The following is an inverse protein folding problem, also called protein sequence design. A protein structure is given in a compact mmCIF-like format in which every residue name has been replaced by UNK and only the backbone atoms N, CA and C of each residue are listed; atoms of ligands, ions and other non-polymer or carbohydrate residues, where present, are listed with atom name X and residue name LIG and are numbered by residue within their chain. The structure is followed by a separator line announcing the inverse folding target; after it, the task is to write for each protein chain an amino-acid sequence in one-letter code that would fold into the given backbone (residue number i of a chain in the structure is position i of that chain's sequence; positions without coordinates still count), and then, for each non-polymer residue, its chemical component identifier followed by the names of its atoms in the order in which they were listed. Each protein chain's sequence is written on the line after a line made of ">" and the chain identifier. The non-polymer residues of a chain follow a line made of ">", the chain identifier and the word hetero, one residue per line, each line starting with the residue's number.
data_IF_470380319634
#
_entry.id   IF_470380319634
#
_cell.length_a   1.000
_cell.length_b   1.000
_cell.length_c   1.000
_cell.angle_alpha   90.00
_cell.angle_beta   90.00
_cell.angle_gamma   90.00
#
_symmetry.space_group_name_H-M   'P 1'
#
loop_
_entity.id
_entity.type
_entity.pdbx_description
1 polymer ?
#
# COMPACT_ATOMS: atom_id res chain seq x y z
N UNK A 1 37.72 -14.91 41.12
CA UNK A 1 38.48 -14.25 40.65
C UNK A 1 37.89 -14.25 39.42
N UNK A 2 37.57 -13.83 38.65
CA UNK A 2 36.49 -13.80 37.34
C UNK A 2 37.50 -12.63 36.63
N UNK A 3 37.76 -13.66 35.44
CA UNK A 3 38.89 -13.14 34.10
C UNK A 3 38.24 -12.23 33.76
N UNK A 4 39.06 -10.96 33.41
CA UNK A 4 38.82 -9.52 32.85
C UNK A 4 38.55 -10.20 31.00
N UNK A 5 38.23 -11.43 30.54
CA UNK A 5 37.39 -11.56 29.38
C UNK A 5 36.67 -11.83 29.00
N UNK A 6 35.57 -11.90 30.71
CA UNK A 6 34.08 -12.52 30.74
C UNK A 6 33.10 -11.37 30.41
N UNK A 7 33.68 -10.19 31.14
CA UNK A 7 33.18 -9.17 31.59
C UNK A 7 32.82 -8.27 30.06
N UNK A 8 33.89 -8.20 28.86
CA UNK A 8 33.76 -7.41 27.72
C UNK A 8 33.04 -8.26 26.63
N UNK A 9 33.06 -9.71 26.89
CA UNK A 9 31.87 -9.91 26.08
C UNK A 9 30.07 -10.36 26.05
N UNK A 10 29.89 -9.73 27.33
CA UNK A 10 28.78 -9.85 27.94
C UNK A 10 28.42 -8.03 27.24
N UNK A 11 29.01 -7.13 27.93
CA UNK A 11 28.58 -5.71 27.63
C UNK A 11 28.97 -5.62 25.68
N UNK A 12 29.31 -6.62 25.37
CA UNK A 12 29.37 -6.52 23.93
C UNK A 12 28.08 -7.10 22.82
N UNK A 13 27.43 -8.26 23.73
CA UNK A 13 26.28 -8.62 23.27
C UNK A 13 25.31 -7.79 23.59
N UNK A 14 24.87 -7.04 24.44
CA UNK A 14 24.36 -6.29 25.05
C UNK A 14 24.11 -4.82 24.56
N UNK A 15 25.09 -4.39 23.83
CA UNK A 15 25.25 -3.10 22.87
C UNK A 15 24.89 -3.35 21.81
N UNK A 16 25.10 -5.31 20.70
CA UNK A 16 24.43 -5.33 19.82
C UNK A 16 23.30 -5.86 19.82
N UNK A 17 22.40 -5.95 20.81
CA UNK A 17 20.73 -6.31 20.86
C UNK A 17 20.01 -4.73 21.63
N UNK A 18 20.97 -3.57 22.32
CA UNK A 18 20.39 -2.25 22.00
C UNK A 18 20.68 -1.63 21.00
N UNK A 19 21.79 -2.27 20.32
CA UNK A 19 21.65 -1.16 18.71
C UNK A 19 20.78 -1.65 17.33
N UNK A 20 20.44 -3.31 18.10
CA UNK A 20 19.13 -3.91 17.33
C UNK A 20 17.83 -3.29 17.57
N UNK A 21 17.69 -3.37 18.94
CA UNK A 21 16.58 -2.77 18.84
C UNK A 21 16.35 -0.84 19.32
N UNK A 22 17.07 0.01 18.85
CA UNK A 22 17.47 1.14 18.46
C UNK A 22 17.02 1.30 17.26
N UNK A 23 17.94 0.43 16.09
CA UNK A 23 17.63 0.76 14.87
C UNK A 23 16.03 0.21 14.04
N UNK A 24 15.55 -0.78 14.99
CA UNK A 24 14.19 -1.28 14.80
C UNK A 24 13.25 0.13 15.18
N UNK A 25 13.30 0.52 16.42
CA UNK A 25 12.98 1.83 17.04
C UNK A 25 13.07 2.66 15.66
N UNK A 26 13.50 3.51 15.20
CA UNK A 26 13.52 3.90 14.35
C UNK A 26 13.15 3.62 13.40
N UNK A 27 13.35 2.66 12.80
CA UNK A 27 12.36 1.98 11.04
C UNK A 27 10.82 2.52 11.60
N UNK A 28 10.52 1.98 12.99
CA UNK A 28 8.91 1.94 13.56
C UNK A 28 8.49 3.74 13.47
N UNK A 29 9.83 4.43 14.24
CA UNK A 29 9.25 5.63 13.88
C UNK A 29 9.18 6.34 12.64
N UNK A 30 9.84 5.69 11.68
CA UNK A 30 9.76 6.42 10.78
C UNK A 30 8.32 6.16 9.67
N UNK A 31 7.97 5.21 10.15
CA UNK A 31 6.73 4.12 9.64
C UNK A 31 5.82 5.13 10.03
N UNK A 32 5.86 5.01 11.74
CA UNK A 32 4.97 6.17 12.30
C UNK A 32 4.91 7.44 11.78
N UNK A 33 5.55 8.09 11.59
CA UNK A 33 5.39 9.41 10.87
C UNK A 33 5.26 9.67 9.90
N UNK A 34 5.89 8.55 8.89
CA UNK A 34 5.39 8.85 7.38
C UNK A 34 4.15 7.76 7.10
N UNK A 35 3.74 6.83 7.30
CA UNK A 35 2.93 5.50 7.15
C UNK A 35 1.62 6.25 6.28
N UNK A 36 1.13 7.13 6.72
CA UNK A 36 -0.40 7.99 6.20
C UNK A 36 -0.05 8.15 5.04
N UNK A 37 0.89 9.25 4.87
CA UNK A 37 1.33 10.05 3.46
C UNK A 37 1.83 8.59 2.46
N UNK A 38 2.80 7.98 3.36
CA UNK A 38 3.37 6.73 2.03
C UNK A 38 1.68 5.97 1.28
N UNK A 39 0.87 5.52 2.18
CA UNK A 39 0.04 4.97 1.95
C UNK A 39 -1.46 5.26 1.29
N UNK A 40 -1.05 6.80 1.10
CA UNK A 40 -2.07 8.07 0.41
C UNK A 40 -1.36 8.12 -1.19
N UNK A 41 0.20 7.86 -1.27
CA UNK A 41 0.83 8.07 -2.65
C UNK A 41 0.59 6.70 -3.03
N UNK A 42 1.18 5.37 -2.24
CA UNK A 42 0.52 4.13 -2.67
C UNK A 42 -0.97 3.84 -3.46
N UNK A 43 -2.10 4.16 -2.58
CA UNK A 43 -3.47 4.09 -2.80
C UNK A 43 -3.71 4.78 -4.39
N UNK A 44 -3.13 6.38 -4.28
CA UNK A 44 -3.03 6.96 -5.52
C UNK A 44 -2.33 6.46 -7.04
N UNK A 45 -1.14 6.10 -6.87
CA UNK A 45 -0.58 5.38 -8.15
C UNK A 45 -1.54 3.98 -8.52
N UNK A 46 -1.91 3.74 -7.38
CA UNK A 46 -2.57 1.83 -7.88
C UNK A 46 -3.70 2.76 -8.51
N UNK A 47 -4.91 3.91 -8.37
CA UNK A 47 -6.03 3.98 -8.25
C UNK A 47 -5.71 4.83 -10.16
N UNK A 48 -4.47 5.71 -10.23
CA UNK A 48 -4.25 6.61 -11.56
C UNK A 48 -3.74 5.15 -12.71
N UNK A 49 -2.50 4.35 -11.88
CA UNK A 49 -2.78 3.06 -13.08
C UNK A 49 -4.04 2.31 -13.77
N UNK A 50 -4.69 2.29 -12.41
CA UNK A 50 -5.84 1.36 -12.77
C UNK A 50 -6.96 2.27 -14.26
N UNK A 51 -6.57 3.19 -13.88
CA UNK A 51 -7.43 4.26 -15.04
C UNK A 51 -6.91 4.44 -16.16
N UNK A 52 -5.29 4.54 -16.12
CA UNK A 52 -4.53 4.50 -17.29
C UNK A 52 -4.71 3.03 -17.96
N UNK A 53 -5.03 2.14 -17.72
CA UNK A 53 -5.26 1.18 -18.41
C UNK A 53 -6.47 0.98 -18.99
N UNK A 54 -7.15 1.12 -18.40
CA UNK A 54 -8.74 1.34 -18.90
C UNK A 54 -9.40 2.27 -20.15
N UNK A 55 -8.47 3.99 -20.02
CA UNK A 55 -8.97 4.81 -20.86
C UNK A 55 -7.82 4.73 -21.64
N UNK A 56 -6.40 4.87 -21.48
CA UNK A 56 -5.24 4.66 -22.10
C UNK A 56 -4.98 3.55 -22.93
N UNK A 57 -5.20 2.20 -22.48
CA UNK A 57 -4.85 1.21 -23.42
C UNK A 57 -6.04 0.70 -24.01
N UNK A 58 -7.38 0.85 -23.63
CA UNK A 58 -8.59 0.59 -23.78
C UNK A 58 -8.76 -1.12 -23.78
N UNK A 59 -8.01 -1.11 -22.50
CA UNK A 59 -8.15 -2.70 -22.02
C UNK A 59 -9.75 -2.74 -20.65
N UNK A 60 -10.76 -3.41 -21.42
CA UNK A 60 -11.82 -3.22 -20.18
C UNK A 60 -11.63 -4.34 -19.16
N UNK A 61 -12.02 -3.94 -18.11
CA UNK A 61 -11.68 -4.43 -16.76
C UNK A 61 -13.07 -5.77 -16.74
N UNK A 62 -12.48 -6.94 -15.89
CA UNK A 62 -13.06 -8.07 -15.88
C UNK A 62 -13.61 -7.63 -14.68
N UNK A 63 -15.00 -8.46 -14.13
CA UNK A 63 -15.41 -8.61 -12.55
C UNK A 63 -14.58 -8.31 -11.89
N UNK A 64 -13.83 -9.60 -11.59
CA UNK A 64 -12.74 -9.15 -10.85
C UNK A 64 -12.03 -7.74 -10.15
N UNK A 65 -11.46 -7.37 -11.14
CA UNK A 65 -11.14 -6.36 -11.39
C UNK A 65 -12.05 -5.43 -11.07
N UNK A 66 -12.96 -4.97 -11.34
CA UNK A 66 -14.00 -4.28 -11.04
C UNK A 66 -14.25 -4.16 -9.76
N UNK A 67 -14.67 -5.65 -8.95
CA UNK A 67 -14.32 -5.47 -7.38
C UNK A 67 -12.79 -5.08 -6.63
N UNK A 68 -12.15 -5.22 -7.18
CA UNK A 68 -10.51 -4.68 -7.05
C UNK A 68 -11.06 -2.79 -6.45
N UNK A 69 -11.22 -2.33 -7.90
CA UNK A 69 -11.23 -0.60 -8.45
C UNK A 69 -12.57 -0.04 -7.17
N UNK A 70 -13.34 -0.90 -6.52
CA UNK A 70 -14.92 -0.49 -5.49
C UNK A 70 -13.85 -0.88 -4.25
N UNK A 71 -13.34 -1.42 -3.87
CA UNK A 71 -11.87 -1.62 -3.02
C UNK A 71 -11.29 -0.38 -2.91
N UNK A 72 -10.77 0.25 -3.75
CA UNK A 72 -9.43 0.47 -3.74
C UNK A 72 -9.67 1.78 -4.16
N UNK A 73 -10.51 2.48 -4.64
CA UNK A 73 -10.89 3.65 -4.24
C UNK A 73 -11.20 4.61 -3.58
N UNK A 74 -12.61 4.40 -2.79
CA UNK A 74 -12.40 4.53 -1.39
C UNK A 74 -11.16 4.78 -0.29
N UNK A 75 -10.78 3.39 -0.37
CA UNK A 75 -9.32 3.80 0.29
C UNK A 75 -8.85 5.29 0.10
N UNK A 76 -8.30 5.56 -1.04
CA UNK A 76 -7.74 7.04 -1.41
C UNK A 76 -8.75 7.97 -0.38
N UNK A 77 -9.68 8.08 -0.31
CA UNK A 77 -10.73 9.24 -0.20
C UNK A 77 -10.49 9.20 1.52
N UNK A 78 -10.55 7.88 2.17
CA UNK A 78 -10.68 7.26 3.54
C UNK A 78 -9.26 7.86 4.05
N UNK A 79 -8.31 7.56 3.58
CA UNK A 79 -7.00 8.25 3.74
C UNK A 79 -7.12 9.91 3.85
N UNK A 80 -6.82 10.36 2.58
CA UNK A 80 -7.66 11.68 2.40
C UNK A 80 -7.87 12.53 3.30
N UNK A 81 -9.25 12.03 3.79
CA UNK A 81 -10.08 12.64 4.53
C UNK A 81 -9.46 12.25 5.94
N UNK A 82 -9.16 11.21 6.25
CA UNK A 82 -8.18 11.01 7.64
C UNK A 82 -7.29 11.54 7.88
N UNK A 83 -6.40 12.18 7.16
CA UNK A 83 -5.35 12.93 7.13
C UNK A 83 -5.65 14.58 7.89
N UNK A 84 -6.84 14.96 6.72
CA UNK A 84 -7.41 16.30 6.66
C UNK A 84 -8.06 16.38 8.36
N UNK A 85 -8.94 15.61 8.43
CA UNK A 85 -9.60 15.36 10.25
C UNK A 85 -8.59 14.99 11.23
N UNK A 86 -7.33 14.70 10.68
CA UNK A 86 -6.57 14.10 11.83
C UNK A 86 -6.93 12.97 12.58
N UNK A 87 -7.58 12.44 12.30
CA UNK A 87 -8.28 11.20 12.91
C UNK A 87 -7.34 9.88 13.14
N UNK A 88 -7.25 9.37 14.40
CA UNK A 88 -6.61 8.81 15.00
C UNK A 88 -7.11 7.22 14.52
N UNK A 89 -8.61 7.23 14.08
CA UNK A 89 -9.28 5.79 14.23
C UNK A 89 -9.31 5.41 12.11
N UNK A 90 -8.25 6.11 11.73
CA UNK A 90 -7.85 5.55 10.50
C UNK A 90 -7.64 4.35 10.21
N UNK A 91 -6.77 3.93 10.76
CA UNK A 91 -6.45 2.49 10.54
C UNK A 91 -7.74 1.20 10.78
N UNK A 92 -8.59 1.43 11.56
CA UNK A 92 -9.54 0.66 11.43
C UNK A 92 -10.73 0.28 10.48
N UNK A 93 -10.81 1.66 9.35
CA UNK A 93 -11.34 1.92 8.26
C UNK A 93 -10.86 0.77 7.20
N UNK A 94 -9.48 1.50 6.72
CA UNK A 94 -8.77 1.22 5.55
C UNK A 94 -7.93 -0.44 6.11
N UNK A 95 -7.69 -0.85 6.66
CA UNK A 95 -7.03 -2.43 7.07
C UNK A 95 -8.03 -3.26 6.69
N UNK A 96 -9.47 -3.07 7.21
CA UNK A 96 -10.19 -4.24 6.76
C UNK A 96 -10.37 -4.21 5.28
N UNK A 97 -10.76 -3.03 4.24
CA UNK A 97 -10.98 -2.96 3.30
C UNK A 97 -9.69 -3.42 2.18
N UNK A 98 -8.71 -2.98 2.75
CA UNK A 98 -7.41 -3.47 2.56
C UNK A 98 -7.30 -4.75 1.88
N UNK A 99 -7.38 -5.63 3.27
CA UNK A 99 -7.27 -6.89 3.29
C UNK A 99 -8.50 -7.90 2.41
N UNK A 100 -9.60 -7.25 2.58
CA UNK A 100 -10.62 -7.81 1.11
C UNK A 100 -9.98 -7.71 0.26
N UNK A 101 -9.47 -6.29 -0.15
CA UNK A 101 -8.86 -6.17 -1.73
C UNK A 101 -7.54 -6.89 -2.07
N UNK A 102 -6.74 -7.13 -0.58
CA UNK A 102 -5.73 -8.48 -1.13
C UNK A 102 -6.25 -9.69 -1.21
N UNK A 103 -7.30 -10.49 -0.50
CA UNK A 103 -8.14 -11.17 -0.49
C UNK A 103 -8.51 -11.65 -1.95
N UNK A 104 -9.33 -10.61 -2.97
CA UNK A 104 -9.73 -10.55 -3.67
C UNK A 104 -8.80 -10.62 -4.75
N UNK A 105 -7.50 -10.14 -4.87
CA UNK A 105 -6.45 -10.14 -6.04
C UNK A 105 -5.72 -11.41 -5.76
N UNK A 106 -5.84 -11.33 -4.80
CA UNK A 106 -4.82 -13.01 -4.61
C UNK A 106 -5.57 -14.23 -5.28
N UNK A 107 -6.86 -14.30 -5.18
CA UNK A 107 -8.17 -15.34 -6.10
C UNK A 107 -8.23 -14.59 -7.47
N UNK A 108 -7.80 -13.66 -8.08
CA UNK A 108 -7.95 -13.66 -9.28
C UNK A 108 -6.50 -13.72 -9.47
N UNK A 109 -4.87 -13.89 -8.72
CA UNK A 109 -4.65 -14.11 -9.34
C UNK A 109 -4.03 -15.64 -9.53
N UNK A 110 -4.39 -16.82 -8.54
CA UNK A 110 -4.61 -17.63 -8.24
C UNK A 110 -5.47 -18.38 -10.00
N UNK A 111 -6.41 -17.51 -9.96
CA UNK A 111 -7.27 -17.95 -11.22
C UNK A 111 -6.38 -17.96 -12.68
N UNK A 112 -5.70 -16.78 -12.53
CA UNK A 112 -5.08 -17.11 -13.81
C UNK A 112 -3.95 -18.11 -13.78
N UNK A 113 -3.40 -18.10 -12.37
CA UNK A 113 -1.74 -19.08 -12.68
C UNK A 113 -1.91 -20.73 -12.47
N UNK A 114 -3.86 -20.85 -11.88
CA UNK A 114 -3.74 -22.22 -11.34
C UNK A 114 -4.79 -22.78 -12.27
N UNK A 115 -4.92 -23.60 -12.78
CA UNK A 115 -6.34 -24.44 -13.40
C UNK A 115 -7.41 -25.18 -12.30
N UNK A 116 -7.06 -24.67 -10.97
CA UNK A 116 -7.24 -25.45 -9.93
C UNK A 116 -8.64 -25.02 -9.69
N UNK A 117 -8.95 -23.85 -9.88
CA UNK A 117 -10.29 -23.11 -9.82
C UNK A 117 -11.12 -22.80 -11.36
N UNK A 118 -12.27 -23.82 -11.17
CA UNK A 118 -13.02 -23.83 -12.47
C UNK A 118 -13.52 -22.17 -12.89
N UNK A 119 -13.42 -21.78 -14.03
CA UNK A 119 -13.76 -20.03 -14.20
C UNK A 119 -15.44 -20.12 -13.91
N UNK A 120 -15.81 -19.27 -13.72
CA UNK A 120 -17.71 -19.27 -13.28
C UNK A 120 -18.23 -19.83 -14.64
N UNK A 121 -19.14 -20.67 -14.76
CA UNK A 121 -19.52 -20.53 -15.91
C UNK A 121 -20.76 -19.57 -16.78
N UNK A 122 -19.92 -18.65 -17.71
CA UNK A 122 -21.00 -18.00 -18.44
C UNK A 122 -20.92 -16.52 -17.60
N UNK A 123 -20.02 -15.56 -18.05
CA UNK A 123 -20.17 -14.36 -17.49
C UNK A 123 -20.08 -13.64 -18.68
N UNK A 124 -21.22 -12.14 -18.63
CA UNK A 124 -21.85 -11.54 -19.33
C UNK A 124 -19.83 -10.82 -19.31
N UNK A 125 -19.61 -10.47 -20.53
CA UNK A 125 -18.32 -9.37 -20.37
C UNK A 125 -17.23 -10.59 -21.03
N UNK A 126 -15.98 -9.60 -20.49
CA UNK A 126 -14.96 -10.16 -20.64
C UNK A 126 -14.37 -11.19 -19.71
N UNK A 127 -13.80 -12.65 -20.04
CA UNK A 127 -13.81 -12.78 -19.34
C UNK A 127 -12.18 -12.80 -18.38
N UNK A 128 -12.48 -13.06 -17.01
CA UNK A 128 -11.07 -12.85 -15.93
C UNK A 128 -9.93 -13.66 -15.95
N UNK A 129 -10.16 -14.76 -17.26
CA UNK A 129 -8.78 -15.54 -17.01
C UNK A 129 -8.25 -14.41 -18.36
N UNK A 130 -8.87 -13.69 -18.97
CA UNK A 130 -7.68 -13.31 -19.73
C UNK A 130 -6.53 -12.10 -19.63
N UNK A 131 -5.23 -12.23 -19.64
CA UNK A 131 -4.53 -11.74 -19.06
C UNK A 131 -3.81 -10.68 -20.68
N UNK A 132 -4.11 -9.82 -20.12
CA UNK A 132 -3.42 -8.26 -21.06
C UNK A 132 -2.11 -7.88 -21.07
N UNK A 133 -1.16 -8.11 -19.72
CA UNK A 133 -0.24 -7.85 -19.35
C UNK A 133 0.33 -8.93 -18.57
N UNK A 134 1.59 -9.54 -19.54
CA UNK A 134 1.99 -10.88 -19.30
C UNK A 134 3.40 -10.31 -19.79
N UNK A 135 4.45 -9.29 -18.65
CA UNK A 135 6.12 -9.14 -19.19
C UNK A 135 6.84 -9.88 -18.97
N UNK A 136 6.26 -10.94 -18.03
CA UNK A 136 7.92 -11.72 -17.44
C UNK A 136 7.03 -12.99 -17.06
N UNK A 137 5.58 -13.77 -17.48
CA UNK A 137 5.24 -15.29 -16.92
C UNK A 137 4.96 -15.10 -15.67
N UNK A 138 4.94 -13.62 -15.03
CA UNK A 138 4.37 -13.45 -13.85
C UNK A 138 3.76 -12.12 -12.91
N UNK A 139 4.29 -11.15 -13.77
CA UNK A 139 4.09 -9.90 -13.59
C UNK A 139 2.56 -9.95 -14.17
N UNK A 140 1.33 -9.90 -13.70
CA UNK A 140 0.21 -9.83 -14.28
C UNK A 140 -0.58 -8.39 -13.76
N UNK A 141 -1.51 -7.96 -14.07
CA UNK A 141 -2.82 -6.79 -13.21
C UNK A 141 -3.32 -7.41 -12.08
N UNK A 142 -3.32 -8.16 -11.88
CA UNK A 142 -3.54 -8.60 -10.06
C UNK A 142 -2.48 -8.78 -9.51
N UNK A 143 -1.43 -9.03 -10.27
CA UNK A 143 -0.06 -9.45 -8.78
C UNK A 143 0.00 -7.80 -8.48
N UNK A 144 -0.07 -6.85 -9.28
CA UNK A 144 0.26 -5.26 -9.10
C UNK A 144 -0.87 -4.41 -7.98
N UNK A 145 -1.55 -5.50 -8.22
CA UNK A 145 -2.95 -5.14 -7.28
C UNK A 145 -2.54 -5.46 -6.00
N UNK A 146 -1.93 -6.72 -5.77
CA UNK A 146 -1.95 -7.66 -4.59
C UNK A 146 -0.91 -6.82 -3.51
N UNK A 147 -0.04 -6.40 -4.52
CA UNK A 147 1.58 -5.88 -4.15
C UNK A 147 0.75 -4.74 -3.27
N UNK A 148 0.36 -3.99 -4.27
CA UNK A 148 -0.09 -2.71 -3.12
C UNK A 148 -1.12 -2.45 -2.27
N UNK A 149 -2.46 -3.62 -2.27
CA UNK A 149 -3.06 -4.21 -1.16
C UNK A 149 -2.33 -4.39 0.35
N UNK A 150 -1.28 -5.21 -0.36
CA UNK A 150 -0.54 -5.60 1.03
C UNK A 150 0.80 -4.58 1.46
N UNK A 151 1.31 -3.50 0.68
CA UNK A 151 1.92 -2.54 1.02
C UNK A 151 0.81 -1.19 1.61
N UNK A 152 -0.16 -1.19 1.33
CA UNK A 152 -1.19 -0.35 2.29
C UNK A 152 -1.64 -1.12 3.52
N UNK A 153 -1.84 -2.52 3.13
CA UNK A 153 -2.27 -2.41 4.67
C UNK A 153 -1.19 -2.84 5.90
N UNK A 154 0.63 -3.10 5.25
CA UNK A 154 1.23 -3.09 6.16
C UNK A 154 1.65 -2.15 6.68
N UNK A 155 1.41 -0.45 5.89
CA UNK A 155 1.58 0.90 6.25
C UNK A 155 0.57 1.48 7.28
N UNK A 156 -0.87 0.40 6.77
CA UNK A 156 -1.41 1.03 7.92
C UNK A 156 -1.64 0.29 9.45
N UNK A 157 -1.05 -1.20 9.02
CA UNK A 157 -0.94 -1.89 10.17
C UNK A 157 0.82 -1.27 11.12
N UNK A 158 1.83 -0.84 10.42
CA UNK A 158 2.51 -0.23 11.59
C UNK A 158 2.15 1.06 11.83
N UNK A 159 1.48 1.65 11.47
CA UNK A 159 1.28 3.06 12.07
C UNK A 159 -0.17 2.78 13.30
N UNK A 160 -1.07 1.46 13.23
CA UNK A 160 -1.61 1.01 14.34
C UNK A 160 -1.08 0.56 15.70
N UNK A 161 -0.03 -0.19 15.30
CA UNK A 161 1.24 -0.11 16.51
C UNK A 161 1.93 0.24 17.07
N UNK A 162 2.24 1.31 15.90
CA UNK A 162 3.51 2.42 16.67
C UNK A 162 2.61 3.44 17.43
N UNK A 163 1.34 3.25 17.85
CA UNK A 163 0.79 4.45 18.44
C UNK A 163 0.02 4.31 19.92
N UNK A 164 1.56 4.26 20.92
CA UNK A 164 1.31 4.19 22.45
C UNK A 164 1.58 6.00 22.61
N UNK A 165 0.50 6.72 22.80
CA UNK A 165 0.52 7.70 23.49
C UNK A 165 1.47 8.46 23.26
N UNK A 166 1.50 10.17 22.55
CA UNK A 166 2.25 10.69 22.53
C UNK A 166 1.12 11.71 21.46
N UNK A 167 0.02 12.60 21.64
CA UNK A 167 -0.72 13.83 21.63
C UNK A 167 0.28 14.73 21.79
N UNK A 168 0.16 15.41 20.61
CA UNK A 168 1.25 17.13 20.72
C UNK A 168 2.28 17.11 20.16
N UNK A 169 2.40 16.71 18.84
CA UNK A 169 2.93 17.90 17.54
C UNK A 169 2.65 16.62 16.41
N UNK A 170 1.49 16.36 15.79
CA UNK A 170 1.69 16.72 13.88
C UNK A 170 2.69 17.43 14.03
N UNK A 171 4.14 17.22 13.95
CA UNK A 171 4.95 18.51 13.28
C UNK A 171 4.66 19.24 12.75
N UNK A 172 4.11 20.21 13.55
CA UNK A 172 3.83 22.13 12.50
C UNK A 172 4.96 21.80 11.18
N UNK A 173 5.19 20.84 10.61
CA UNK A 173 6.02 20.91 9.44
C UNK A 173 5.36 21.70 8.21
N UNK A 174 5.90 23.32 8.76
CA UNK A 174 5.82 24.13 7.94
C UNK A 174 5.29 23.95 6.32
N UNK A 175 3.84 24.29 6.10
CA UNK A 175 2.60 23.89 5.44
C UNK A 175 3.13 22.79 3.90
N UNK A 176 4.35 23.89 3.42
CA UNK A 176 5.23 23.25 1.99
C UNK A 176 5.51 21.88 2.17
N UNK A 177 5.40 21.11 3.54
CA UNK A 177 6.08 19.58 3.40
C UNK A 177 4.86 18.82 2.82
N UNK A 178 4.12 18.72 3.31
CA UNK A 178 2.38 17.96 3.40
C UNK A 178 2.25 18.55 2.18
N UNK A 179 2.02 20.05 1.86
CA UNK A 179 1.39 20.74 0.34
C UNK A 179 2.74 20.15 -0.74
N UNK A 180 3.84 19.74 -0.59
CA UNK A 180 4.92 19.07 -1.44
C UNK A 180 4.47 17.69 -1.81
N UNK A 181 3.95 16.94 -0.55
CA UNK A 181 3.00 15.81 -0.74
C UNK A 181 2.59 15.17 -2.00
N UNK A 182 1.30 16.22 -1.63
CA UNK A 182 0.04 16.51 -1.96
C UNK A 182 0.13 16.69 -3.58
N UNK A 183 1.36 17.89 -3.65
CA UNK A 183 1.45 18.07 -4.87
C UNK A 183 2.46 17.44 -5.89
N UNK A 184 3.08 16.44 -4.83
CA UNK A 184 3.78 15.46 -5.97
C UNK A 184 2.87 14.37 -6.14
N UNK A 185 1.70 14.25 -5.25
CA UNK A 185 0.94 12.98 -5.86
C UNK A 185 -0.08 13.28 -6.93
N UNK A 186 -0.67 14.93 -7.16
CA UNK A 186 -1.17 15.68 -7.70
C UNK A 186 -1.17 15.95 -8.95
N UNK A 187 0.70 16.10 -9.11
CA UNK A 187 1.64 16.12 -10.51
C UNK A 187 2.07 15.21 -10.87
N UNK A 188 1.89 13.53 -10.06
CA UNK A 188 2.15 12.42 -10.27
C UNK A 188 0.54 11.91 -11.08
N UNK A 189 -0.20 12.38 -10.87
CA UNK A 189 -1.80 12.00 -10.53
C UNK A 189 -2.34 12.38 -12.48
N UNK A 190 -1.65 13.84 -12.28
CA UNK A 190 -1.84 14.99 -13.52
C UNK A 190 -1.19 14.17 -14.84
N UNK A 191 0.42 14.06 -14.64
CA UNK A 191 1.07 14.13 -15.79
C UNK A 191 0.93 12.46 -16.51
N UNK A 192 0.17 11.56 -15.51
CA UNK A 192 -0.33 10.43 -15.48
C UNK A 192 -1.29 9.89 -16.61
N UNK A 193 -2.69 10.96 -15.80
CA UNK A 193 -3.66 11.01 -16.40
C UNK A 193 -3.82 11.59 -17.61
N UNK A 194 -2.71 12.83 -17.86
CA UNK A 194 -2.83 13.89 -19.16
C UNK A 194 -1.93 13.53 -20.12
N UNK A 195 -0.52 12.41 -19.70
CA UNK A 195 -0.41 11.43 -20.75
C UNK A 195 -1.22 10.60 -21.43
N UNK A 196 -2.12 9.85 -20.39
CA UNK A 196 -2.65 8.97 -20.96
C UNK A 196 -4.46 9.57 -21.45
N UNK A 197 -4.72 10.73 -21.90
CA UNK A 197 -5.65 11.16 -21.76
C UNK A 197 -4.89 11.83 -23.73
N UNK A 198 -3.99 12.11 -24.05
CA UNK A 198 -3.57 12.98 -24.97
C UNK A 198 -2.45 11.55 -26.09
N UNK A 199 -2.60 10.35 -25.84
CA UNK A 199 -1.99 9.19 -26.83
C UNK A 199 -3.31 8.39 -27.00
#
# INVERSE_FOLDING_TARGET
>A
MNTPKTQSAITISETLAAQESGAEDRIAAFFGRYGRHLALLQATIATCGSLFMSEALGWPPCVLCWYQRILMYPIVVLILVGILRRDHGLHLYVLPLSLFGACVSLYHYLLIKTDWLPPPPCVDGIPCTVDYLNILGFINVPFMALTAFLVISFLMGATAVSEPADTDESPSMCDGQALAAYAIIALVAITFIGWGIII
#
